data_IF_842552852427
#
_entry.id   IF_842552852427
#
_cell.length_a   1.000
_cell.length_b   1.000
_cell.length_c   1.000
_cell.angle_alpha   90.00
_cell.angle_beta   90.00
_cell.angle_gamma   90.00
#
_symmetry.space_group_name_H-M   'P 1'
#
loop_
_entity.id
_entity.type
_entity.pdbx_description
1 polymer ?
#
# COMPACT_ATOMS: atom_id res chain seq x y z
N UNK A 1 18.99 -8.74 9.85
CA UNK A 1 17.87 -8.20 8.94
C UNK A 1 17.51 -9.74 8.98
N UNK A 2 15.78 -9.71 8.83
CA UNK A 2 15.33 -10.67 8.67
C UNK A 2 14.77 -10.99 7.05
N UNK A 3 15.89 -11.70 6.28
CA UNK A 3 15.44 -11.31 4.49
C UNK A 3 14.16 -12.42 4.11
N UNK A 4 13.98 -13.37 5.48
CA UNK A 4 12.43 -14.16 4.62
C UNK A 4 11.15 -13.51 5.10
N UNK A 5 11.23 -12.16 6.13
CA UNK A 5 9.99 -11.93 6.69
C UNK A 5 9.65 -10.31 5.47
N UNK A 6 8.14 -10.87 4.87
CA UNK A 6 7.18 -10.19 4.44
C UNK A 6 7.13 -8.80 5.08
N UNK A 7 7.64 -7.85 5.12
CA UNK A 7 7.51 -6.59 5.03
C UNK A 7 6.57 -5.45 4.37
N UNK A 8 5.52 -4.96 5.38
CA UNK A 8 4.20 -4.36 4.34
C UNK A 8 4.37 -2.92 5.18
N UNK A 9 4.93 -2.39 4.19
CA UNK A 9 5.21 -0.81 5.29
C UNK A 9 4.10 0.33 4.53
N UNK A 10 4.04 1.29 5.74
CA UNK A 10 3.16 2.18 5.53
C UNK A 10 3.48 3.65 5.22
N UNK A 11 3.17 4.28 4.23
CA UNK A 11 3.76 5.66 3.85
C UNK A 11 2.99 6.71 3.91
N UNK A 12 3.07 7.95 4.72
CA UNK A 12 2.36 9.37 4.55
C UNK A 12 3.04 10.51 3.75
N UNK A 13 2.65 11.24 3.21
CA UNK A 13 3.06 12.56 2.55
C UNK A 13 1.65 13.47 2.63
N UNK A 14 2.97 14.26 1.96
CA UNK A 14 1.54 15.85 1.77
C UNK A 14 2.08 17.02 0.96
N UNK A 15 1.74 17.48 0.08
CA UNK A 15 2.16 18.19 -1.20
C UNK A 15 2.52 17.15 -2.31
N UNK A 16 2.40 16.13 -2.39
CA UNK A 16 2.76 15.00 -3.33
C UNK A 16 1.21 14.87 -4.56
N UNK A 17 1.47 15.08 -5.59
CA UNK A 17 0.53 14.60 -6.57
C UNK A 17 0.51 12.99 -5.93
N UNK A 18 -0.60 12.22 -6.79
CA UNK A 18 -0.52 10.77 -7.02
C UNK A 18 0.54 10.13 -7.52
N UNK A 19 0.62 10.36 -8.84
CA UNK A 19 2.27 9.85 -8.70
C UNK A 19 3.46 10.20 -8.61
N UNK A 20 3.73 11.18 -7.76
CA UNK A 20 4.84 11.27 -6.42
C UNK A 20 4.85 10.03 -5.61
N UNK A 21 3.71 10.01 -5.00
CA UNK A 21 3.24 9.06 -3.96
C UNK A 21 3.52 7.65 -4.20
N UNK A 22 2.97 6.92 -5.29
CA UNK A 22 2.97 6.09 -6.11
C UNK A 22 4.65 5.74 -6.52
N UNK A 23 5.31 6.96 -7.26
CA UNK A 23 7.05 6.61 -7.27
C UNK A 23 7.71 6.00 -6.04
N UNK A 24 7.02 7.03 -4.95
CA UNK A 24 7.74 6.94 -3.59
C UNK A 24 7.17 5.28 -3.06
N UNK A 25 6.26 4.56 -3.03
CA UNK A 25 5.53 3.31 -3.16
C UNK A 25 6.46 2.07 -3.95
N UNK A 26 6.82 2.47 -4.93
CA UNK A 26 7.58 1.51 -6.15
C UNK A 26 9.08 1.57 -5.36
N UNK A 27 9.54 2.93 -5.07
CA UNK A 27 10.65 2.51 -4.56
C UNK A 27 11.37 1.59 -3.33
N UNK A 28 10.40 2.12 -2.95
CA UNK A 28 10.33 0.76 -1.61
C UNK A 28 10.01 -0.64 -1.79
N UNK A 29 9.45 -0.79 -3.21
CA UNK A 29 9.14 -2.10 -3.47
C UNK A 29 10.37 -2.75 -4.09
N UNK A 30 11.38 -1.77 -4.34
CA UNK A 30 12.72 -2.02 -5.07
C UNK A 30 13.85 -2.07 -4.08
N UNK A 31 13.48 -1.61 -2.73
CA UNK A 31 14.55 -1.92 -1.72
C UNK A 31 13.97 -3.28 -0.68
N UNK A 32 13.08 -4.25 -1.61
CA UNK A 32 12.45 -5.43 -1.10
C UNK A 32 11.61 -5.04 0.03
N UNK A 33 10.71 -4.48 -0.27
CA UNK A 33 9.45 -4.58 0.59
C UNK A 33 7.95 -5.24 0.05
N UNK A 34 7.52 -5.83 0.46
CA UNK A 34 6.41 -7.42 -0.04
C UNK A 34 5.37 -6.46 -0.75
N UNK A 35 4.64 -5.06 0.47
CA UNK A 35 3.93 -4.10 -0.27
C UNK A 35 4.43 -2.85 0.84
N UNK A 36 3.24 -2.08 -0.03
CA UNK A 36 3.02 -0.35 0.66
C UNK A 36 1.68 -0.05 0.61
N UNK A 37 1.56 0.38 1.86
CA UNK A 37 0.15 0.81 1.83
C UNK A 37 0.81 2.89 1.94
N UNK A 38 0.29 3.52 0.69
CA UNK A 38 0.12 4.64 0.44
C UNK A 38 -0.78 5.49 0.93
N UNK A 39 -1.20 6.77 1.76
CA UNK A 39 -1.68 7.68 1.67
C UNK A 39 -1.33 9.23 1.63
N UNK A 40 -2.09 9.84 1.14
CA UNK A 40 -1.70 11.66 1.08
C UNK A 40 -2.60 12.26 1.79
N UNK A 41 -2.49 13.20 2.66
CA UNK A 41 -3.43 14.36 3.33
C UNK A 41 -4.59 15.08 2.01
N UNK A 42 -3.99 15.51 1.26
CA UNK A 42 -4.89 15.81 0.16
C UNK A 42 -6.21 14.90 0.15
N UNK A 43 -6.00 13.78 -0.37
CA UNK A 43 -7.38 12.72 -0.42
C UNK A 43 -8.45 12.53 1.10
N UNK A 44 -8.08 12.79 2.26
CA UNK A 44 -8.97 13.23 3.18
C UNK A 44 -9.88 14.41 3.23
N UNK A 45 -9.12 15.30 2.45
CA UNK A 45 -10.13 16.70 2.53
C UNK A 45 -11.57 16.49 0.99
N UNK A 46 -10.77 15.72 -0.01
CA UNK A 46 -11.86 15.36 -1.50
C UNK A 46 -12.75 14.35 -0.47
N UNK A 47 -12.14 13.04 0.31
CA UNK A 47 -12.88 12.06 0.57
C UNK A 47 -13.80 12.38 1.46
N UNK A 48 -14.05 13.13 2.34
CA UNK A 48 -14.28 13.38 3.71
C UNK A 48 -13.49 12.06 4.73
N UNK A 49 -13.06 11.23 4.39
CA UNK A 49 -12.38 9.91 5.32
C UNK A 49 -10.96 9.56 4.22
N UNK A 50 -10.04 8.67 5.09
CA UNK A 50 -8.95 8.20 4.61
C UNK A 50 -8.89 7.04 3.81
N UNK A 51 -8.28 7.88 2.85
CA UNK A 51 -7.42 6.91 1.34
C UNK A 51 -5.93 6.83 1.72
N UNK A 52 -6.19 5.31 1.62
CA UNK A 52 -5.03 4.74 0.90
C UNK A 52 -5.29 3.81 -0.31
N UNK A 53 -3.35 3.63 -0.68
CA UNK A 53 -2.92 2.70 -1.89
C UNK A 53 -2.66 1.43 -1.88
N UNK A 54 -3.12 0.55 -1.84
CA UNK A 54 -2.39 -1.12 -1.35
C UNK A 54 -1.45 -1.42 -2.97
N UNK A 55 0.03 -1.36 -2.66
CA UNK A 55 0.62 -1.12 -4.06
C UNK A 55 1.95 -2.45 -3.69
N UNK A 56 1.83 -3.01 -4.59
CA UNK A 56 2.75 -4.05 -5.09
C UNK A 56 3.33 -4.59 -6.22
N UNK A 57 4.10 -5.74 -6.52
CA UNK A 57 4.85 -5.37 -7.69
C UNK A 57 4.21 -6.34 -8.68
N UNK A 58 3.06 -7.04 -8.41
CA UNK A 58 2.46 -8.01 -9.26
C UNK A 58 1.30 -8.22 -9.83
N UNK A 59 0.61 -6.76 -9.22
CA UNK A 59 -0.87 -6.27 -9.73
C UNK A 59 -0.64 -4.48 -9.63
N UNK A 60 -2.18 -4.16 -9.89
CA UNK A 60 -2.00 -2.62 -9.98
C UNK A 60 -2.49 -2.21 -8.46
N UNK A 61 -2.36 -1.09 -8.36
CA UNK A 61 -2.78 -0.28 -6.47
C UNK A 61 -3.99 -0.48 -6.21
N UNK A 62 -4.10 -1.00 -5.32
CA UNK A 62 -5.96 -1.15 -4.98
C UNK A 62 -6.34 0.06 -3.90
N UNK A 63 -6.92 0.90 -4.55
CA UNK A 63 -7.68 2.51 -3.83
C UNK A 63 -8.46 1.86 -2.61
N UNK A 64 -8.18 2.22 -1.35
CA UNK A 64 -9.10 2.02 0.12
C UNK A 64 -9.51 3.00 0.17
N UNK A 65 -10.97 3.08 0.51
CA UNK A 65 -11.44 4.08 1.61
C UNK A 65 -12.61 3.96 2.91
N UNK A 66 -11.90 4.96 4.20
CA UNK A 66 -12.41 4.37 5.28
C UNK A 66 -11.51 3.72 5.94
N UNK A 67 -11.28 4.30 6.81
CA UNK A 67 -9.94 2.99 7.73
C UNK A 67 -10.45 1.02 8.34
N UNK A 68 -11.86 1.32 8.19
CA UNK A 68 -12.58 -0.10 8.23
C UNK A 68 -11.88 -1.20 7.10
N UNK A 69 -12.08 -0.52 6.03
CA UNK A 69 -12.12 -0.75 4.10
C UNK A 69 -10.19 -1.41 3.88
N UNK A 70 -9.85 -0.14 4.49
CA UNK A 70 -8.38 -0.27 4.57
C UNK A 70 -7.92 -1.24 5.35
N UNK A 71 -7.95 -1.53 6.53
CA UNK A 71 -8.07 -2.65 7.36
C UNK A 71 -8.38 -4.21 6.49
N UNK A 72 -10.05 -4.18 6.33
CA UNK A 72 -9.84 -5.14 5.69
C UNK A 72 -9.65 -5.51 4.42
N UNK A 73 -9.03 -4.86 3.28
CA UNK A 73 -8.23 -5.00 1.66
C UNK A 73 -6.67 -5.29 2.21
N UNK A 74 -6.14 -4.72 3.57
CA UNK A 74 -4.77 -5.33 3.54
C UNK A 74 -5.04 -6.50 4.28
N UNK A 75 -5.57 -7.02 4.79
CA UNK A 75 -5.69 -8.35 5.57
C UNK A 75 -6.35 -9.40 4.28
N UNK A 76 -7.15 -9.13 3.87
CA UNK A 76 -7.47 -10.11 1.97
C UNK A 76 -6.57 -10.40 1.23
N UNK A 77 -5.78 -9.04 1.43
CA UNK A 77 -4.39 -8.81 0.32
C UNK A 77 -3.46 -10.05 1.11
N UNK A 78 -3.02 -9.86 2.10
CA UNK A 78 -2.38 -10.86 2.92
C UNK A 78 -2.63 -11.94 2.73
N UNK A 79 -3.92 -12.72 3.08
CA UNK A 79 -4.37 -13.70 2.65
C UNK A 79 -3.89 -14.74 1.43
N UNK A 80 -4.49 -13.66 0.31
CA UNK A 80 -4.50 -14.24 -0.82
C UNK A 80 -2.67 -14.68 -1.30
N UNK A 81 -2.11 -13.62 -0.93
CA UNK A 81 -0.94 -12.96 -1.44
C UNK A 81 0.04 -14.17 -0.52
N UNK A 82 0.08 -14.53 0.40
CA UNK A 82 0.90 -15.62 1.43
C UNK A 82 0.39 -16.52 1.02
N UNK A 83 -0.91 -17.08 0.94
CA UNK A 83 -1.30 -18.57 0.10
C UNK A 83 -1.17 -19.10 -1.44
N UNK A 84 -0.61 -18.07 -1.98
CA UNK A 84 -0.28 -18.40 -3.42
C UNK A 84 0.80 -19.34 -3.39
N UNK A 85 1.46 -20.61 -3.96
CA UNK A 85 2.39 -21.05 -4.15
C UNK A 85 3.20 -19.99 -4.78
N UNK A 86 4.18 -19.77 -4.36
CA UNK A 86 5.79 -19.54 -5.39
C UNK A 86 6.26 -20.22 -6.24
N UNK A 87 6.03 -19.51 -7.62
CA UNK A 87 6.21 -20.47 -8.90
C UNK A 87 8.14 -20.31 -8.47
#
# INVERSE_FOLDING_TARGET
TYPQLKMISFKYEENRSHEQLMNIAYDRLEKGHFAVVANRGEEFIQYQDQVAYLVSKTAPEIKMVGKSNIADQIVNWMEVSLNSPQV
#
